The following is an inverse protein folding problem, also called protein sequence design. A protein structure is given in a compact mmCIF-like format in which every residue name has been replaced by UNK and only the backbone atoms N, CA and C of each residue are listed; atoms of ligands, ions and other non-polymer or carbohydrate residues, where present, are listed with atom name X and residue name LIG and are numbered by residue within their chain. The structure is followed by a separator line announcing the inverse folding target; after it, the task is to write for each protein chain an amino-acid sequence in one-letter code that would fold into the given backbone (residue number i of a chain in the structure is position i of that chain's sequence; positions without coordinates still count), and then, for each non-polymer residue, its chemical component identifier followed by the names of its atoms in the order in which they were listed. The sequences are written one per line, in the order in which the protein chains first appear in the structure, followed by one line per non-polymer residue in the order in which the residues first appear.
data_IF_402383217033
#
_entry.id   IF_402383217033
#
_cell.length_a   1.000
_cell.length_b   1.000
_cell.length_c   1.000
_cell.angle_alpha   90.00
_cell.angle_beta   90.00
_cell.angle_gamma   90.00
#
_symmetry.space_group_name_H-M   'P 1'
#
loop_
_entity.id
_entity.type
_entity.pdbx_description
1 polymer ?
#
# COMPACT_ATOMS: atom_id res chain seq x y z
N UNK A 1 17.11 -22.93 -17.93
CA UNK A 1 15.58 -23.49 -17.98
C UNK A 1 14.66 -23.01 -16.52
N UNK A 2 14.09 -22.33 -16.83
CA UNK A 2 12.85 -21.65 -15.03
C UNK A 2 12.27 -22.77 -14.50
N UNK A 3 13.74 -22.77 -13.10
CA UNK A 3 13.24 -23.07 -11.92
C UNK A 3 12.11 -21.71 -11.25
N UNK A 4 10.72 -21.56 -11.31
CA UNK A 4 9.88 -21.10 -11.39
C UNK A 4 9.72 -21.15 -9.48
N UNK A 5 10.37 -20.02 -8.74
CA UNK A 5 10.21 -19.10 -7.54
C UNK A 5 9.06 -19.86 -6.79
N UNK A 6 9.35 -20.66 -6.11
CA UNK A 6 8.63 -21.91 -4.37
C UNK A 6 7.85 -20.26 -3.60
N UNK A 7 8.63 -19.06 -4.13
CA UNK A 7 8.54 -17.93 -3.05
C UNK A 7 7.48 -17.10 -3.06
N UNK A 8 6.71 -17.52 -4.37
CA UNK A 8 4.88 -16.69 -4.24
C UNK A 8 4.07 -17.77 -3.75
N UNK A 9 4.12 -19.03 -3.28
CA UNK A 9 2.90 -19.78 -2.70
C UNK A 9 3.00 -19.74 -1.32
N UNK A 10 4.21 -19.24 -0.49
CA UNK A 10 4.23 -19.40 0.94
C UNK A 10 3.74 -18.25 1.33
N UNK A 11 3.61 -16.85 0.92
CA UNK A 11 2.65 -15.81 0.98
C UNK A 11 0.93 -16.06 1.21
N UNK A 12 0.52 -16.68 -0.01
CA UNK A 12 -1.00 -17.17 0.55
C UNK A 12 -0.92 -18.21 1.76
N UNK A 13 -0.15 -18.54 2.43
CA UNK A 13 -0.37 -19.91 3.37
C UNK A 13 0.14 -19.62 4.70
N UNK A 14 0.34 -18.16 5.05
CA UNK A 14 0.73 -17.63 6.49
C UNK A 14 -0.79 -17.26 7.11
N UNK A 15 -1.63 -17.88 6.82
CA UNK A 15 -3.04 -17.59 6.66
C UNK A 15 -3.98 -17.49 8.07
N UNK A 16 -3.45 -18.03 9.25
CA UNK A 16 -4.07 -18.88 10.25
C UNK A 16 -3.95 -18.43 11.64
N UNK A 17 -3.38 -17.13 12.04
CA UNK A 17 -3.41 -16.46 13.48
C UNK A 17 -2.40 -15.48 13.36
N UNK A 18 -1.37 -14.83 13.04
CA UNK A 18 -0.80 -13.39 13.06
C UNK A 18 -0.62 -12.98 11.38
N UNK A 19 -0.62 -12.91 10.71
CA UNK A 19 -0.38 -12.25 9.34
C UNK A 19 -1.76 -11.94 8.95
N UNK A 20 -3.15 -12.28 8.80
CA UNK A 20 -4.34 -11.71 8.58
C UNK A 20 -4.51 -10.25 9.45
N UNK A 21 -4.20 -10.41 10.77
CA UNK A 21 -4.37 -8.75 11.61
C UNK A 21 -3.47 -8.26 11.08
N UNK A 22 -1.71 -8.02 10.30
CA UNK A 22 -0.99 -7.29 10.04
C UNK A 22 -1.57 -6.92 8.53
N UNK A 23 -2.14 -7.93 7.52
CA UNK A 23 -2.66 -7.81 6.29
C UNK A 23 -4.00 -6.94 7.04
N UNK A 24 -4.60 -7.07 7.94
CA UNK A 24 -6.12 -5.95 7.59
C UNK A 24 -5.78 -5.00 8.03
N UNK A 25 -4.90 -4.76 8.93
CA UNK A 25 -4.01 -3.26 9.69
C UNK A 25 -3.57 -2.70 8.19
N UNK A 26 -2.92 -3.41 7.89
CA UNK A 26 -2.20 -2.63 6.33
C UNK A 26 -3.80 -2.10 5.27
N UNK A 27 -4.39 -3.10 5.58
CA UNK A 27 -5.62 -2.78 4.66
C UNK A 27 -6.49 -1.44 5.04
N UNK A 28 -6.70 -1.44 6.25
CA UNK A 28 -7.00 -0.57 6.81
C UNK A 28 -6.06 1.16 6.68
N UNK A 29 -4.66 0.58 6.75
CA UNK A 29 -3.93 1.69 6.42
C UNK A 29 -4.06 2.32 5.01
N UNK A 30 -4.28 1.47 3.80
CA UNK A 30 -4.33 1.88 2.50
C UNK A 30 -5.57 2.54 1.77
N UNK A 31 -6.59 1.78 2.66
CA UNK A 31 -7.92 2.86 2.40
C UNK A 31 -7.84 4.29 2.63
N UNK A 32 -7.28 4.55 4.31
CA UNK A 32 -7.26 5.87 4.81
C UNK A 32 -6.18 6.51 3.76
N UNK A 33 -4.77 5.97 3.20
CA UNK A 33 -4.22 6.60 2.22
C UNK A 33 -5.00 6.93 1.02
N UNK A 34 -6.07 6.67 0.14
CA UNK A 34 -6.71 6.19 -0.64
C UNK A 34 -7.86 7.06 -0.33
N UNK A 35 -8.36 7.75 0.87
CA UNK A 35 -8.89 9.20 1.18
C UNK A 35 -8.23 10.44 1.62
N UNK A 36 -6.86 9.90 1.95
CA UNK A 36 -6.08 11.27 2.60
C UNK A 36 -5.93 11.98 0.59
N UNK A 37 -5.31 10.69 -0.05
CA UNK A 37 -4.80 11.63 -1.94
C UNK A 37 -6.53 12.44 -2.29
N UNK A 38 -7.60 11.44 -1.95
CA UNK A 38 -8.74 12.34 -2.80
C UNK A 38 -9.46 13.61 -2.00
N UNK A 39 -9.41 13.49 -0.43
CA UNK A 39 -10.19 14.91 0.23
C UNK A 39 -8.60 15.91 0.66
N UNK A 40 -7.41 15.79 0.61
CA UNK A 40 -6.44 16.60 1.00
C UNK A 40 -5.54 16.73 0.16
N UNK A 41 -4.87 18.29 0.06
CA UNK A 41 -3.86 18.48 -0.22
C UNK A 41 -2.68 18.26 0.47
N UNK A 42 -2.56 17.59 1.25
CA UNK A 42 -0.57 16.87 2.26
C UNK A 42 0.02 16.07 0.83
N UNK A 43 0.93 16.47 1.09
CA UNK A 43 2.20 15.94 0.05
C UNK A 43 1.90 14.59 0.37
N UNK A 44 3.01 13.99 -0.55
CA UNK A 44 2.55 12.22 -0.75
C UNK A 44 2.97 11.66 0.78
N UNK A 45 5.08 12.37 0.98
CA UNK A 45 5.50 12.03 2.08
C UNK A 45 4.36 12.67 3.95
N UNK A 46 4.04 13.66 4.02
CA UNK A 46 3.12 14.04 4.81
C UNK A 46 2.45 13.01 4.99
N UNK A 47 1.25 12.39 3.88
CA UNK A 47 0.53 11.31 3.91
C UNK A 47 0.91 9.92 4.16
N UNK A 48 2.23 9.68 3.83
CA UNK A 48 3.19 8.63 4.72
C UNK A 48 3.56 8.61 5.64
N UNK A 49 3.84 9.73 6.22
CA UNK A 49 4.16 10.17 7.55
C UNK A 49 3.30 9.48 8.50
N UNK A 50 2.02 10.34 8.47
CA UNK A 50 0.95 10.07 8.71
C UNK A 50 0.48 8.72 9.07
N UNK A 51 0.63 7.72 8.39
CA UNK A 51 0.40 6.20 8.00
C UNK A 51 1.23 5.56 9.21
N UNK A 52 2.18 6.09 9.36
CA UNK A 52 3.23 5.67 10.07
C UNK A 52 4.66 5.10 9.29
N UNK A 53 4.34 5.46 7.58
CA UNK A 53 5.67 5.01 6.74
C UNK A 53 6.84 6.53 7.19
N UNK A 54 7.79 6.32 7.63
CA UNK A 54 9.52 6.67 7.13
C UNK A 54 10.11 7.25 5.94
N UNK A 55 9.60 6.56 4.93
CA UNK A 55 10.04 6.65 3.64
C UNK A 55 8.75 6.42 3.04
N UNK A 56 8.56 7.69 2.28
CA UNK A 56 8.04 8.28 1.27
C UNK A 56 7.94 6.91 -0.32
N UNK A 57 8.69 6.65 -0.43
CA UNK A 57 9.00 5.07 -1.40
C UNK A 57 8.78 4.09 -1.56
N UNK A 58 9.02 3.82 0.11
CA UNK A 58 8.34 2.45 0.46
C UNK A 58 6.81 2.63 0.57
N UNK A 59 6.56 3.50 1.51
CA UNK A 59 4.78 3.83 1.14
C UNK A 59 4.10 3.49 -0.56
N UNK A 60 4.74 4.43 -1.34
CA UNK A 60 4.50 4.75 -2.43
C UNK A 60 4.42 2.98 -3.57
N UNK A 61 5.50 2.19 -3.14
CA UNK A 61 5.06 0.49 -3.97
C UNK A 61 4.45 0.02 -3.13
N UNK A 62 4.03 -0.04 -1.89
CA UNK A 62 3.28 -0.59 -0.94
C UNK A 62 2.13 -0.01 -1.57
N UNK A 63 1.49 1.37 -1.36
CA UNK A 63 0.02 1.60 -2.19
C UNK A 63 -0.14 1.02 -3.68
N UNK A 64 1.23 1.20 -4.37
CA UNK A 64 1.09 0.39 -5.61
C UNK A 64 0.63 -0.91 -5.63
N UNK A 65 1.25 -1.33 -5.10
CA UNK A 65 0.93 -3.11 -4.64
C UNK A 65 -0.42 -2.82 -3.92
N UNK A 66 -1.29 -2.47 -3.50
CA UNK A 66 -2.51 -2.57 -2.68
C UNK A 66 -3.90 -1.98 -3.79
N UNK A 67 -3.37 -1.13 -4.34
CA UNK A 67 -4.11 -0.40 -5.54
C UNK A 67 -4.03 -0.21 -7.22
N UNK A 68 -2.76 -0.89 -7.43
CA UNK A 68 -2.43 -1.02 -8.82
C UNK A 68 -1.41 -0.15 -9.05
N UNK A 69 -2.08 1.23 -8.56
CA UNK A 69 -1.22 3.12 -9.41
C UNK A 69 -0.45 3.57 -8.17
N UNK A 70 0.57 4.17 -8.34
CA UNK A 70 1.14 5.36 -7.74
C UNK A 70 0.15 6.36 -7.16
N UNK A 71 0.63 6.51 -5.92
CA UNK A 71 -0.22 7.65 -5.04
C UNK A 71 -0.15 8.99 -5.99
N UNK A 72 1.08 9.39 -6.11
CA UNK A 72 0.70 10.79 -7.49
C UNK A 72 -0.24 10.70 -8.75
N UNK A 73 -0.49 9.00 -9.35
CA UNK A 73 -0.99 8.83 -10.11
C UNK A 73 -2.53 8.84 -9.81
N UNK A 74 -2.95 8.34 -9.16
CA UNK A 74 -4.36 8.16 -8.15
C UNK A 74 -4.48 9.89 -8.15
N UNK A 75 -3.80 10.81 -7.35
CA UNK A 75 -4.47 11.89 -7.09
C UNK A 75 -4.59 12.66 -8.52
N UNK A 76 -3.48 12.10 -9.49
CA UNK A 76 -4.10 13.17 -10.46
C UNK A 76 -5.23 12.52 -11.45
N UNK A 77 -5.79 11.63 -11.00
CA UNK A 77 -7.44 10.81 -12.29
C UNK A 77 -8.32 11.55 -11.09
N UNK A 78 -8.63 12.07 -9.56
CA UNK A 78 -9.35 12.48 -9.02
C UNK A 78 -9.64 13.67 -9.30
N UNK A 79 -8.35 14.89 -9.53
CA UNK A 79 -8.54 16.02 -9.77
C UNK A 79 -8.32 16.80 -11.10
N UNK A 80 -9.91 15.41 -11.97
CA UNK A 80 -9.98 15.82 -13.16
C UNK A 80 -11.42 16.20 -13.03
#
# INVERSE_FOLDING_TARGET
MVGLSSSHLTTLFRNSTGSGVLAYHTSIKMERARQLLDTSTLSIASIASELGYRDQFYFSRHFKSAHGVSPSAFRQRTNS
#
